data_IF_766745780473
#
_entry.id   IF_766745780473
#
_cell.length_a   1.000
_cell.length_b   1.000
_cell.length_c   1.000
_cell.angle_alpha   90.00
_cell.angle_beta   90.00
_cell.angle_gamma   90.00
#
_symmetry.space_group_name_H-M   'P 1'
#
loop_
_entity.id
_entity.type
_entity.pdbx_description
1 polymer ?
#
# COMPACT_ATOMS: atom_id res chain seq x y z
N UNK A 1 8.71 -3.44 -2.58
CA UNK A 1 9.62 -2.68 -1.96
C UNK A 1 10.46 -3.72 -1.14
N UNK A 2 9.90 -4.29 0.05
CA UNK A 2 10.96 -5.12 0.99
C UNK A 2 11.43 -5.96 0.12
N UNK A 3 11.75 -7.17 -1.04
CA UNK A 3 11.97 -8.06 -1.64
C UNK A 3 13.53 -7.28 -2.09
N UNK A 4 13.27 -6.19 -2.60
CA UNK A 4 14.77 -5.10 -3.14
C UNK A 4 15.55 -5.14 -2.13
N UNK A 5 15.04 -4.50 -0.75
CA UNK A 5 15.87 -3.98 0.49
C UNK A 5 16.61 -5.52 0.68
N UNK A 6 16.05 -6.59 0.64
CA UNK A 6 16.36 -7.54 1.25
C UNK A 6 17.32 -8.89 0.60
N UNK A 7 17.73 -7.81 -0.85
CA UNK A 7 18.45 -8.33 -1.74
C UNK A 7 18.11 -9.32 -2.72
N UNK A 8 16.15 -9.49 -3.06
CA UNK A 8 15.61 -9.66 -4.00
C UNK A 8 15.48 -8.97 -4.96
N UNK A 9 14.46 -8.92 -5.89
CA UNK A 9 14.16 -8.74 -7.57
C UNK A 9 12.59 -8.21 -7.62
N UNK A 10 12.24 -7.71 -8.20
CA UNK A 10 10.40 -7.47 -8.97
C UNK A 10 10.82 -7.67 -10.11
N UNK A 11 10.09 -8.86 -10.57
CA UNK A 11 10.24 -9.30 -11.84
C UNK A 11 9.48 -8.97 -12.64
N UNK A 12 7.77 -8.82 -11.84
CA UNK A 12 6.35 -8.49 -12.44
C UNK A 12 5.27 -8.21 -11.69
N UNK A 13 4.47 -7.28 -11.84
CA UNK A 13 3.56 -6.81 -11.03
C UNK A 13 2.42 -6.67 -11.77
N UNK A 14 1.04 -7.65 -11.46
CA UNK A 14 -0.50 -7.25 -12.23
C UNK A 14 -1.13 -7.04 -11.21
N UNK A 15 -1.64 -6.23 -12.27
CA UNK A 15 -3.48 -5.55 -11.22
C UNK A 15 -4.65 -6.02 -12.03
N UNK A 16 -5.39 -7.04 -10.80
CA UNK A 16 -6.27 -7.23 -11.69
C UNK A 16 -7.91 -6.67 -11.16
N UNK A 17 -8.61 -5.91 -12.10
CA UNK A 17 -9.61 -5.62 -11.83
C UNK A 17 -10.66 -5.86 -11.07
N UNK A 18 -10.70 -7.00 -10.64
CA UNK A 18 -11.84 -7.74 -9.58
C UNK A 18 -11.31 -7.75 -8.49
N UNK A 19 -10.48 -6.42 -7.72
CA UNK A 19 -9.81 -6.58 -6.39
C UNK A 19 -8.76 -7.11 -6.06
N UNK A 20 -7.54 -7.03 -6.90
CA UNK A 20 -6.97 -7.60 -6.56
C UNK A 20 -4.80 -7.19 -7.20
N UNK A 21 -4.25 -8.10 -7.07
CA UNK A 21 -2.81 -7.99 -7.42
C UNK A 21 -1.76 -9.13 -6.96
N UNK A 22 -0.64 -9.29 -7.68
CA UNK A 22 0.28 -9.82 -7.21
C UNK A 22 1.47 -9.07 -7.75
N UNK A 23 2.50 -9.41 -6.99
CA UNK A 23 3.82 -9.55 -7.30
C UNK A 23 4.85 -10.41 -7.36
N UNK A 24 5.30 -10.49 -8.90
CA UNK A 24 6.13 -11.54 -8.77
C UNK A 24 7.86 -11.19 -8.34
N UNK A 25 8.17 -11.38 -7.08
CA UNK A 25 9.26 -10.77 -6.46
C UNK A 25 10.16 -11.73 -5.85
N UNK A 26 11.22 -12.72 -6.92
CA UNK A 26 12.32 -13.93 -6.75
C UNK A 26 13.09 -13.53 -5.59
N UNK A 27 13.43 -14.23 -4.69
CA UNK A 27 14.48 -14.01 -4.03
C UNK A 27 14.50 -12.85 -2.64
N UNK A 28 15.29 -12.38 -2.14
CA UNK A 28 15.43 -11.76 -0.95
C UNK A 28 15.23 -12.71 0.56
N UNK A 29 14.18 -12.01 1.34
CA UNK A 29 13.91 -12.65 2.87
C UNK A 29 12.52 -12.95 2.56
N UNK A 30 11.68 -14.26 2.63
CA UNK A 30 10.12 -14.74 2.23
C UNK A 30 9.81 -14.12 3.61
N UNK A 31 9.84 -14.12 4.43
CA UNK A 31 9.46 -13.56 5.94
C UNK A 31 8.95 -12.34 6.05
N UNK A 32 10.09 -11.34 5.49
CA UNK A 32 9.57 -10.34 5.79
C UNK A 32 9.02 -9.15 3.71
N UNK A 33 9.07 -10.12 3.40
CA UNK A 33 8.23 -9.76 2.02
C UNK A 33 7.26 -10.04 2.12
N UNK A 34 6.47 -11.04 2.42
CA UNK A 34 5.46 -11.46 2.87
C UNK A 34 4.59 -10.66 3.78
N UNK A 35 5.34 -10.54 5.07
CA UNK A 35 4.86 -9.02 6.13
C UNK A 35 4.32 -7.97 5.42
N UNK A 36 5.54 -7.45 4.81
CA UNK A 36 5.34 -6.52 3.85
C UNK A 36 4.39 -6.14 2.93
N UNK A 37 3.31 -6.86 2.87
CA UNK A 37 2.16 -7.20 1.70
C UNK A 37 1.27 -6.19 2.22
N UNK A 38 0.57 -6.65 3.51
CA UNK A 38 -0.30 -6.10 4.05
C UNK A 38 0.25 -4.90 4.76
N UNK A 39 1.11 -5.13 5.72
CA UNK A 39 1.43 -3.85 6.36
C UNK A 39 2.43 -2.75 5.70
N UNK A 40 3.10 -3.13 4.13
CA UNK A 40 3.53 -2.16 3.93
C UNK A 40 2.13 -1.06 3.29
N UNK A 41 1.14 -1.28 2.91
CA UNK A 41 0.11 -0.77 2.57
C UNK A 41 -0.34 0.45 3.44
N UNK A 42 -0.48 -0.24 4.84
CA UNK A 42 -0.95 0.53 6.01
C UNK A 42 0.81 1.28 6.66
N UNK A 43 1.35 0.93 6.11
CA UNK A 43 2.69 2.02 6.68
C UNK A 43 2.77 3.66 5.83
N UNK A 44 2.40 2.59 4.42
CA UNK A 44 2.36 3.34 3.67
C UNK A 44 1.13 4.90 3.70
N UNK A 45 0.43 4.09 3.88
CA UNK A 45 -0.94 5.37 4.31
C UNK A 45 -0.69 6.02 5.54
N UNK A 46 -0.18 5.66 6.68
CA UNK A 46 0.16 6.28 7.93
C UNK A 46 1.31 7.63 7.32
N UNK A 47 2.08 7.22 6.52
CA UNK A 47 3.18 8.12 6.47
C UNK A 47 2.38 9.03 5.47
N UNK A 48 1.25 8.44 4.67
CA UNK A 48 1.10 9.49 3.27
C UNK A 48 -0.43 10.74 4.17
N UNK A 49 -0.48 10.09 5.15
CA UNK A 49 -1.95 10.91 5.89
C UNK A 49 -0.92 11.93 6.99
N UNK A 50 -0.06 11.47 7.71
CA UNK A 50 0.86 12.19 8.79
C UNK A 50 1.35 13.19 8.09
N UNK A 51 2.39 13.15 7.04
CA UNK A 51 3.58 14.24 5.97
C UNK A 51 2.55 15.05 5.19
N UNK A 52 1.23 14.30 4.68
CA UNK A 52 0.16 15.54 4.16
C UNK A 52 -0.42 16.51 4.95
N UNK A 53 0.06 16.20 6.66
CA UNK A 53 -0.55 17.05 7.44
C UNK A 53 0.63 17.78 8.27
N UNK A 54 1.82 17.34 7.81
CA UNK A 54 3.00 18.13 8.50
C UNK A 54 3.59 19.53 8.08
N UNK A 55 3.12 20.79 8.63
CA UNK A 55 3.69 22.45 7.91
C UNK A 55 4.83 21.99 7.19
N UNK A 56 5.78 21.50 7.91
CA UNK A 56 7.18 21.20 7.37
C UNK A 56 7.35 20.79 5.63
N UNK A 57 6.55 19.65 5.46
CA UNK A 57 6.59 19.40 4.26
C UNK A 57 5.68 19.79 3.05
N UNK A 58 5.94 19.61 1.93
CA UNK A 58 5.42 20.39 0.86
C UNK A 58 4.48 19.39 0.34
N UNK A 59 3.18 19.20 0.43
CA UNK A 59 1.87 18.52 -0.13
C UNK A 59 2.12 18.11 -1.49
N UNK A 60 2.45 19.25 -2.09
CA UNK A 60 2.98 19.37 -3.59
C UNK A 60 3.68 18.63 -3.91
N UNK A 61 5.18 18.47 -3.20
CA UNK A 61 6.25 17.85 -3.27
C UNK A 61 6.07 16.65 -3.50
N UNK A 62 5.37 15.81 -2.13
CA UNK A 62 5.06 14.43 -2.01
C UNK A 62 3.66 13.75 -2.85
N UNK A 63 2.95 15.19 -3.51
CA UNK A 63 2.13 14.40 -4.23
C UNK A 63 2.53 13.94 -5.89
N UNK A 64 3.83 14.84 -6.32
CA UNK A 64 4.02 14.87 -7.34
C UNK A 64 5.39 13.60 -7.32
N UNK A 65 5.79 13.28 -6.34
CA UNK A 65 7.06 12.20 -6.07
C UNK A 65 6.10 10.78 -5.92
N UNK A 66 4.77 11.14 -5.32
CA UNK A 66 3.86 9.78 -5.43
C UNK A 66 3.87 9.86 -7.08
N UNK A 67 2.97 10.53 -7.93
CA UNK A 67 2.85 10.41 -8.99
C UNK A 67 3.99 9.90 -9.93
N UNK A 68 5.37 10.15 -9.83
CA UNK A 68 6.76 9.81 -10.80
C UNK A 68 6.48 8.56 -10.08
N UNK A 69 6.91 8.00 -8.65
CA UNK A 69 7.02 6.50 -8.21
C UNK A 69 5.72 6.00 -8.90
N UNK A 70 4.19 6.03 -8.90
CA UNK A 70 3.85 5.17 -9.58
C UNK A 70 4.08 5.16 -11.30
N UNK A 71 4.17 5.74 -11.86
CA UNK A 71 3.92 6.02 -13.36
C UNK A 71 5.61 5.30 -13.49
N UNK A 72 6.67 5.11 -12.83
CA UNK A 72 7.77 4.46 -12.87
C UNK A 72 7.74 3.04 -12.80
N UNK A 73 7.27 3.07 -11.82
CA UNK A 73 7.06 1.25 -11.64
C UNK A 73 5.74 0.81 -12.51
N UNK A 74 5.17 1.32 -12.71
CA UNK A 74 3.67 1.07 -13.81
C UNK A 74 4.90 0.81 -14.89
N UNK A 75 5.63 1.28 -15.54
CA UNK A 75 6.63 1.34 -17.18
C UNK A 75 7.52 -0.18 -16.80
N UNK A 76 8.20 -0.16 -15.52
CA UNK A 76 9.23 -0.68 -15.29
C UNK A 76 8.04 -2.42 -15.09
N UNK A 77 7.46 -2.38 -14.23
CA UNK A 77 7.35 -3.61 -13.81
C UNK A 77 5.91 -4.11 -14.35
N UNK A 78 4.90 -3.22 -14.93
CA UNK A 78 3.29 -3.92 -15.17
C UNK A 78 3.42 -3.96 -16.57
N UNK A 79 2.86 -5.29 -16.69
CA UNK A 79 2.88 -6.07 -18.33
C UNK A 79 1.44 -6.52 -18.64
N UNK A 80 0.44 -6.34 -17.79
CA UNK A 80 -0.92 -6.11 -17.83
C UNK A 80 -1.84 -4.80 -18.80
N UNK A 81 -2.82 -4.89 -19.28
CA UNK A 81 -3.39 -4.15 -19.98
C UNK A 81 -3.90 -3.47 -19.01
N UNK A 82 -4.76 -3.59 -18.18
CA UNK A 82 -5.60 -2.98 -17.31
C UNK A 82 -4.81 -2.20 -15.96
N UNK A 83 -3.64 -2.66 -15.91
CA UNK A 83 -2.75 -2.22 -14.75
C UNK A 83 -2.12 -1.51 -15.28
N UNK A 84 -1.38 -1.39 -16.53
CA UNK A 84 -0.81 -0.15 -17.43
C UNK A 84 -1.53 1.29 -17.40
N UNK A 85 -2.82 1.03 -18.32
CA UNK A 85 -3.71 2.05 -17.81
C UNK A 85 -4.51 2.27 -16.64
N UNK A 86 -4.48 1.34 -15.65
CA UNK A 86 -4.58 2.40 -14.61
C UNK A 86 -3.59 3.11 -13.66
N UNK A 87 -2.65 2.50 -13.95
CA UNK A 87 -0.94 3.33 -13.30
C UNK A 87 -0.75 4.31 -14.10
N UNK A 88 -1.05 4.32 -15.26
CA UNK A 88 -0.22 5.68 -16.33
C UNK A 88 -1.49 6.68 -15.89
N UNK A 89 -2.78 6.25 -16.06
CA UNK A 89 -3.98 7.09 -15.98
C UNK A 89 -3.97 8.12 -14.26
N UNK A 90 -3.56 7.17 -13.13
CA UNK A 90 -3.88 7.19 -12.05
C UNK A 90 -2.73 8.39 -11.74
N UNK A 91 -1.32 8.18 -12.02
CA UNK A 91 -0.06 8.79 -12.02
C UNK A 91 -0.35 9.77 -12.79
N UNK A 92 -0.67 10.28 -13.81
CA UNK A 92 -0.62 11.60 -14.68
C UNK A 92 -2.30 12.65 -14.07
N UNK A 93 -3.26 11.64 -13.23
CA UNK A 93 -3.94 12.07 -12.23
C UNK A 93 -3.35 12.76 -11.30
N UNK A 94 -2.62 12.30 -10.64
CA UNK A 94 -1.69 13.11 -9.21
C UNK A 94 -1.19 13.81 -9.71
N UNK A 95 -0.29 13.69 -11.05
CA UNK A 95 1.04 15.01 -11.78
C UNK A 95 0.06 16.05 -11.61
N UNK A 96 -1.20 16.19 -12.44
CA UNK A 96 -2.17 16.97 -12.66
C UNK A 96 -2.42 17.90 -10.92
N UNK A 97 -3.11 16.93 -10.09
CA UNK A 97 -3.54 17.31 -8.72
C UNK A 97 -2.22 18.21 -8.11
N UNK A 98 -0.64 17.94 -8.39
CA UNK A 98 0.16 18.46 -7.60
C UNK A 98 0.39 19.87 -8.48
N UNK A 99 0.62 19.96 -9.87
CA UNK A 99 0.65 20.61 -10.65
C UNK A 99 -0.40 21.88 -10.02
N UNK A 100 -1.73 21.94 -10.34
CA UNK A 100 -3.00 22.60 -10.37
C UNK A 100 -3.65 22.57 -9.13
N UNK A 101 -3.13 21.90 -8.12
CA UNK A 101 -4.12 22.09 -6.75
C UNK A 101 -3.20 23.14 -5.92
N UNK A 102 -3.83 23.82 -5.02
CA UNK A 102 -3.38 24.45 -4.01
C UNK A 102 -2.32 23.25 -2.24
N UNK A 103 -1.53 23.97 -2.29
CA UNK A 103 -1.18 22.93 -1.46
C UNK A 103 -2.32 22.60 -0.10
N UNK A 104 -3.16 23.42 0.33
CA UNK A 104 -3.93 22.88 1.37
C UNK A 104 -4.60 21.44 0.39
N UNK A 105 -5.43 22.17 -0.77
CA UNK A 105 -5.81 20.73 -1.56
C UNK A 105 -4.68 19.57 -1.70
N UNK A 106 -3.86 19.87 -1.99
CA UNK A 106 -3.04 18.55 -1.90
C UNK A 106 -2.68 17.99 -0.61
N UNK A 107 -2.76 18.84 0.54
CA UNK A 107 -2.63 18.24 2.08
C UNK A 107 -4.23 17.35 2.51
N UNK A 108 -5.27 17.49 1.28
CA UNK A 108 -6.42 16.52 1.09
C UNK A 108 -6.30 15.97 0.43
N UNK A 109 -6.06 15.74 -0.79
CA UNK A 109 -5.46 14.52 -0.88
C UNK A 109 -4.47 13.70 -0.86
N UNK A 110 -3.13 14.00 -0.27
CA UNK A 110 -2.85 12.39 0.60
C UNK A 110 -3.00 12.48 1.73
N UNK A 111 -3.82 13.20 2.53
CA UNK A 111 -5.36 12.27 3.54
C UNK A 111 -5.74 11.72 3.22
N UNK A 112 -6.61 11.89 2.23
CA UNK A 112 -7.43 10.82 1.69
C UNK A 112 -7.30 9.39 1.34
N UNK A 113 -5.89 9.36 0.78
CA UNK A 113 -4.96 8.37 0.13
C UNK A 113 -4.23 7.39 1.21
N UNK A 114 -4.03 8.17 2.25
CA UNK A 114 -3.55 7.58 3.02
C UNK A 114 -4.55 6.88 4.41
N UNK A 115 -5.72 7.29 4.15
CA UNK A 115 -6.59 6.70 5.41
C UNK A 115 -7.32 5.82 4.42
N UNK A 116 -7.49 6.53 3.00
CA UNK A 116 -8.22 4.76 2.15
C UNK A 116 -6.99 3.98 1.92
N UNK A 117 -5.67 3.74 2.24
CA UNK A 117 -4.46 2.84 1.91
C UNK A 117 -4.60 2.40 3.64
N UNK A 118 -5.02 2.63 4.42
CA UNK A 118 -5.18 2.43 5.88
C UNK A 118 -6.36 1.29 5.89
N UNK A 119 -7.18 1.59 5.34
CA UNK A 119 -8.47 0.91 5.26
C UNK A 119 -8.62 -0.25 4.29
N UNK A 120 -8.27 0.13 3.11
CA UNK A 120 -7.99 -1.25 2.35
C UNK A 120 -6.82 -2.14 2.73
N UNK A 121 -5.61 -2.11 3.56
CA UNK A 121 -5.00 -2.41 4.47
C UNK A 121 -6.17 -3.69 5.21
N UNK A 122 -6.76 -3.87 6.15
CA UNK A 122 -7.90 -3.77 6.83
C UNK A 122 -8.65 -4.83 6.35
N UNK A 123 -9.20 -4.13 4.75
CA UNK A 123 -10.07 -5.26 3.98
C UNK A 123 -9.80 -6.16 3.38
N UNK A 124 -7.99 -6.26 3.05
CA UNK A 124 -7.22 -6.88 2.32
C UNK A 124 -7.05 -8.10 3.39
N UNK A 125 -6.42 -7.92 4.38
CA UNK A 125 -6.55 -9.23 5.31
C UNK A 125 -7.75 -9.84 5.85
N UNK A 126 -8.62 -9.01 5.90
CA UNK A 126 -10.46 -9.77 6.10
C UNK A 126 -10.25 -10.59 5.01
N UNK A 127 -10.33 -10.28 3.78
CA UNK A 127 -10.42 -10.47 2.51
C UNK A 127 -10.00 -12.22 2.19
N UNK A 128 -8.48 -11.89 2.19
CA UNK A 128 -7.71 -12.90 2.20
C UNK A 128 -8.06 -14.66 3.34
N UNK A 129 -8.09 -13.84 4.47
CA UNK A 129 -8.23 -15.30 5.67
C UNK A 129 -9.91 -15.50 5.98
N UNK A 130 -10.60 -14.50 5.84
CA UNK A 130 -12.13 -15.00 6.26
C UNK A 130 -12.63 -15.31 5.41
N UNK A 131 -12.82 -15.04 4.03
CA UNK A 131 -13.75 -14.76 2.90
C UNK A 131 -13.45 -15.66 1.87
N UNK A 132 -11.78 -15.96 1.58
CA UNK A 132 -10.81 -16.49 0.75
C UNK A 132 -10.27 -17.13 1.10
N UNK A 133 -10.40 -18.31 2.13
CA UNK A 133 -9.14 -18.45 3.02
C UNK A 133 -8.46 -20.19 1.98
N UNK A 134 -8.77 -20.28 1.16
CA UNK A 134 -8.07 -21.17 0.23
C UNK A 134 -7.55 -20.70 -0.93
N UNK A 135 -7.18 -19.37 -1.23
CA UNK A 135 -6.34 -18.66 -2.08
C UNK A 135 -4.31 -18.83 -1.31
N UNK A 136 -4.11 -18.64 -2.72
CA UNK A 136 -2.42 -18.93 -1.91
C UNK A 136 -2.65 -16.87 -1.94
N UNK A 137 -3.02 -16.30 -0.22
CA UNK A 137 -2.24 -15.36 -0.15
C UNK A 137 -0.84 -15.31 0.78
N UNK A 138 -0.40 -14.21 1.32
CA UNK A 138 0.38 -14.01 1.60
C UNK A 138 0.39 -14.59 3.31
N UNK A 139 -0.57 -14.86 3.77
CA UNK A 139 -0.50 -15.34 5.04
C UNK A 139 -0.50 -17.10 5.11
N UNK A 140 -1.26 -17.48 3.75
CA UNK A 140 -1.00 -18.65 3.64
C UNK A 140 0.40 -19.37 3.24
N UNK A 141 1.24 -18.39 2.54
CA UNK A 141 2.61 -18.65 2.35
C UNK A 141 3.13 -18.70 3.48
N UNK A 142 3.17 -17.50 4.68
CA UNK A 142 3.37 -17.64 5.34
C UNK A 142 3.77 -18.68 6.85
N UNK A 143 1.97 -19.42 6.47
CA UNK A 143 2.14 -20.81 7.15
C UNK A 143 3.09 -21.73 6.53
N UNK A 144 3.26 -21.68 5.50
CA UNK A 144 3.54 -22.64 4.59
C UNK A 144 5.54 -22.33 5.36
N UNK A 145 5.56 -21.54 5.51
CA UNK A 145 6.78 -21.06 5.66
C UNK A 145 7.42 -21.33 7.19
N UNK A 146 6.68 -20.85 8.36
CA UNK A 146 6.82 -20.94 9.74
C UNK A 146 6.16 -21.94 10.20
N UNK A 147 5.26 -22.82 9.84
CA UNK A 147 3.99 -23.71 10.36
C UNK A 147 3.25 -22.81 11.85
N UNK A 148 2.96 -21.98 11.58
CA UNK A 148 1.66 -20.92 12.17
C UNK A 148 0.88 -20.87 11.44
N UNK A 149 -0.53 -21.15 12.34
CA UNK A 149 -1.76 -21.01 11.56
C UNK A 149 -1.83 -20.15 10.50
N UNK A 150 -2.78 -19.83 9.82
CA UNK A 150 -3.21 -18.43 9.14
C UNK A 150 -4.27 -17.16 9.72
N UNK A 151 -4.92 -18.34 10.47
CA UNK A 151 -5.84 -17.30 11.37
C UNK A 151 -5.12 -16.82 12.71
N UNK A 152 -3.72 -17.13 12.80
CA UNK A 152 -3.24 -16.12 13.86
C UNK A 152 -2.32 -15.44 13.38
N UNK A 153 -1.55 -15.13 12.07
CA UNK A 153 -1.03 -14.22 11.25
C UNK A 153 -1.87 -13.23 10.89
N UNK A 154 -3.64 -13.54 10.17
CA UNK A 154 -4.53 -12.70 9.88
C UNK A 154 -4.96 -11.88 11.37
N UNK A 155 -5.22 -12.36 12.24
CA UNK A 155 -5.38 -11.65 13.52
C UNK A 155 -4.30 -10.53 14.33
N UNK A 156 -3.50 -11.24 14.00
CA UNK A 156 -2.11 -9.72 14.38
C UNK A 156 -2.28 -8.84 13.43
N UNK A 157 -2.01 -9.38 11.96
CA UNK A 157 -2.18 -8.01 11.29
C UNK A 157 -3.20 -6.73 11.42
N UNK A 158 -4.54 -8.17 11.28
CA UNK A 158 -6.06 -6.99 11.48
C UNK A 158 -5.88 -6.23 12.81
N UNK A 159 -5.44 -6.67 13.90
CA UNK A 159 -4.86 -5.96 15.43
C UNK A 159 -4.31 -4.81 15.70
N UNK A 160 -2.90 -5.26 14.92
CA UNK A 160 -2.33 -4.01 14.34
C UNK A 160 -2.77 -3.14 13.34
N UNK A 161 -3.55 -3.45 12.29
CA UNK A 161 -4.10 -2.48 11.14
C UNK A 161 -4.91 -1.68 11.91
N UNK A 162 -5.81 -2.48 12.88
CA UNK A 162 -7.10 -1.10 13.34
C UNK A 162 -6.38 -0.46 14.67
N UNK A 163 -5.42 -0.80 15.39
CA UNK A 163 -4.85 0.34 16.70
C UNK A 163 -4.34 1.01 16.09
N UNK A 164 -3.08 0.93 14.50
CA UNK A 164 -2.51 2.16 13.82
C UNK A 164 -3.27 3.09 13.28
N UNK A 165 -4.50 2.08 12.69
CA UNK A 165 -5.32 3.58 12.06
C UNK A 165 -6.30 4.37 12.77
N UNK A 166 -6.54 3.90 14.71
CA UNK A 166 -6.65 4.39 15.67
C UNK A 166 -6.66 5.31 16.12
N UNK A 167 -5.11 5.18 16.24
CA UNK A 167 -3.80 5.87 16.59
C UNK A 167 -3.80 7.37 15.70
N UNK A 168 -3.68 6.67 14.20
CA UNK A 168 -3.82 7.44 13.18
C UNK A 168 -5.34 8.69 13.15
N UNK A 169 -6.46 8.37 13.59
CA UNK A 169 -7.13 8.94 13.47
C UNK A 169 -7.49 9.69 15.21
N UNK A 170 -7.24 9.22 15.86
CA UNK A 170 -6.96 10.11 17.22
C UNK A 170 -6.00 11.44 16.79
N UNK A 171 -4.86 10.59 16.07
CA UNK A 171 -3.55 12.01 15.89
C UNK A 171 -4.36 12.90 15.46
N UNK A 172 -5.02 12.45 14.42
CA UNK A 172 -5.53 13.74 13.20
C UNK A 172 -6.12 14.98 13.98
N UNK A 173 -7.36 13.73 15.12
CA UNK A 173 -8.20 15.05 15.83
C UNK A 173 -7.92 16.13 16.35
N UNK A 174 -6.29 15.16 16.83
CA UNK A 174 -5.74 16.03 18.58
C UNK A 174 -5.04 17.46 17.34
N UNK A 175 -4.27 17.02 16.59
CA UNK A 175 -3.85 18.17 15.27
C UNK A 175 -4.55 18.86 14.29
N UNK A 176 -5.67 19.45 14.46
CA UNK A 176 -6.66 20.21 13.39
C UNK A 176 -5.81 20.79 11.84
#
# INVERSE_FOLDING_TARGET
>A
MMALVTGGRIDQIILDPNQGGSCYCPGGEPFMTLTAGYLGSLTWGIFLAVAGKHKKIDARLLTLSLSITIITLTIAYIHNLFGILFGILFGLMLLFVAAEFSKSQNQTVQLILGLTSCLYAILDIKSDILDHPGLSSDAALLTNLTGVPVVFWGGLWITLALFSSLLLIYWLYRNP
#
